data_IF_157652934159
#
_entry.id   IF_157652934159
#
_cell.length_a   1.000
_cell.length_b   1.000
_cell.length_c   1.000
_cell.angle_alpha   90.00
_cell.angle_beta   90.00
_cell.angle_gamma   90.00
#
_symmetry.space_group_name_H-M   'P 1'
#
loop_
_entity.id
_entity.type
_entity.pdbx_description
1 polymer ?
#
# COMPACT_ATOMS: atom_id res chain seq x y z
N UNK A 1 5.84 -72.52 -31.24
CA UNK A 1 5.94 -72.23 -29.98
C UNK A 1 7.05 -71.04 -29.54
N UNK A 2 6.30 -69.68 -28.94
CA UNK A 2 7.58 -69.03 -28.71
C UNK A 2 7.17 -68.42 -27.57
N UNK A 3 7.77 -68.48 -26.25
CA UNK A 3 8.06 -68.19 -24.74
C UNK A 3 7.76 -66.76 -25.05
N UNK A 4 7.01 -66.32 -24.47
CA UNK A 4 6.87 -65.08 -23.65
C UNK A 4 7.62 -64.88 -22.49
N UNK A 5 8.71 -63.70 -22.83
CA UNK A 5 9.28 -63.86 -20.89
C UNK A 5 8.43 -62.75 -20.30
N UNK A 6 8.70 -63.26 -18.99
CA UNK A 6 7.81 -61.87 -18.00
C UNK A 6 8.47 -60.56 -18.08
N UNK A 7 7.75 -59.69 -17.48
CA UNK A 7 8.16 -58.27 -17.68
C UNK A 7 7.97 -58.26 -15.92
N UNK A 8 9.57 -58.17 -15.96
CA UNK A 8 9.92 -57.46 -14.43
C UNK A 8 9.37 -56.04 -14.03
N UNK A 9 8.33 -56.11 -13.38
CA UNK A 9 7.67 -55.28 -12.44
C UNK A 9 8.74 -54.20 -12.20
N UNK A 10 8.96 -52.84 -12.88
CA UNK A 10 10.08 -52.40 -12.00
C UNK A 10 9.17 -51.60 -10.46
N UNK A 11 10.26 -50.96 -10.10
CA UNK A 11 9.58 -50.48 -8.73
C UNK A 11 8.89 -49.67 -8.84
N UNK A 12 7.50 -49.93 -8.03
CA UNK A 12 6.51 -48.79 -7.49
C UNK A 12 7.10 -48.04 -7.15
N UNK A 13 7.02 -46.45 -7.22
CA UNK A 13 7.29 -45.38 -6.82
C UNK A 13 5.88 -45.55 -5.99
N UNK A 14 6.26 -45.52 -4.24
CA UNK A 14 5.54 -45.23 -3.63
C UNK A 14 4.73 -43.96 -3.47
N UNK A 15 3.14 -44.22 -3.46
CA UNK A 15 1.81 -43.04 -3.55
C UNK A 15 2.69 -42.54 -1.97
N UNK A 16 3.57 -41.40 -2.19
CA UNK A 16 3.71 -40.17 -0.79
C UNK A 16 2.66 -39.28 -0.50
N UNK A 17 1.43 -39.46 -1.20
CA UNK A 17 0.73 -38.86 -0.78
C UNK A 17 -0.44 -39.11 0.17
N UNK A 18 0.24 -39.20 1.40
CA UNK A 18 -0.11 -39.67 3.26
C UNK A 18 -0.47 -37.88 3.50
N UNK A 19 -1.62 -37.25 3.51
CA UNK A 19 -1.87 -35.74 3.90
C UNK A 19 -1.13 -35.44 5.22
N UNK A 20 -0.83 -34.48 4.90
CA UNK A 20 0.09 -33.43 5.14
C UNK A 20 -0.02 -33.09 6.70
N UNK A 21 0.98 -33.33 7.53
CA UNK A 21 1.13 -33.71 8.97
C UNK A 21 1.59 -32.34 9.67
N UNK A 22 0.79 -31.66 10.28
CA UNK A 22 1.26 -31.05 11.26
C UNK A 22 2.44 -31.49 12.59
N UNK A 23 3.81 -30.51 12.05
CA UNK A 23 4.84 -30.21 12.95
C UNK A 23 4.76 -29.49 13.93
N UNK A 24 4.29 -28.28 13.47
CA UNK A 24 4.74 -27.16 14.09
C UNK A 24 3.62 -25.92 14.01
N UNK A 25 3.72 -25.13 15.50
CA UNK A 25 2.40 -23.96 15.31
C UNK A 25 3.01 -22.83 16.02
N UNK A 26 2.58 -21.53 15.42
CA UNK A 26 3.09 -20.43 16.76
C UNK A 26 2.64 -19.81 15.78
N UNK A 27 2.88 -18.69 16.53
CA UNK A 27 2.36 -16.96 16.13
C UNK A 27 3.52 -16.35 15.59
N UNK A 28 4.47 -16.30 16.16
CA UNK A 28 6.06 -15.41 15.61
C UNK A 28 6.25 -16.39 14.61
N UNK A 29 6.04 -15.40 13.42
CA UNK A 29 6.81 -15.94 12.04
C UNK A 29 8.52 -16.18 11.88
N UNK A 30 8.78 -15.76 12.99
CA UNK A 30 10.71 -15.74 13.02
C UNK A 30 10.56 -17.53 13.18
N UNK A 31 10.13 -17.82 14.26
CA UNK A 31 10.00 -19.50 14.49
C UNK A 31 9.94 -20.34 13.30
N UNK A 32 8.62 -19.73 12.94
CA UNK A 32 8.16 -20.70 11.22
C UNK A 32 9.65 -20.48 10.34
N UNK A 33 9.83 -19.28 10.04
CA UNK A 33 10.86 -19.00 8.78
C UNK A 33 12.24 -19.99 9.61
N UNK A 34 12.28 -19.93 10.80
CA UNK A 34 13.44 -20.40 11.07
C UNK A 34 13.31 -22.41 10.98
N UNK A 35 11.81 -22.66 11.56
CA UNK A 35 11.41 -24.07 10.95
C UNK A 35 11.50 -24.36 9.71
N UNK A 36 11.23 -23.79 8.99
CA UNK A 36 11.29 -24.07 7.66
C UNK A 36 12.10 -24.13 7.25
N UNK A 37 13.91 -23.20 7.79
CA UNK A 37 15.05 -22.93 7.09
C UNK A 37 15.90 -24.41 7.63
N UNK A 38 15.66 -24.70 8.55
CA UNK A 38 15.93 -26.14 9.58
C UNK A 38 15.60 -27.79 8.55
N UNK A 39 14.11 -26.98 8.53
CA UNK A 39 13.60 -28.25 7.52
C UNK A 39 14.27 -28.65 5.77
N UNK A 40 14.12 -27.33 5.43
CA UNK A 40 15.05 -27.40 4.22
C UNK A 40 16.36 -28.00 4.46
N UNK A 41 17.13 -27.03 4.92
CA UNK A 41 18.31 -27.69 5.39
C UNK A 41 18.40 -29.24 5.92
N UNK A 42 17.75 -29.94 5.83
CA UNK A 42 17.49 -31.30 6.06
C UNK A 42 17.18 -32.24 4.76
N UNK A 43 16.58 -31.78 3.91
CA UNK A 43 15.52 -31.99 2.57
C UNK A 43 14.26 -32.47 3.03
N UNK A 44 13.77 -31.84 3.46
CA UNK A 44 12.35 -31.87 4.19
C UNK A 44 11.72 -30.65 3.59
N UNK A 45 10.49 -31.19 2.99
CA UNK A 45 9.74 -30.05 2.37
C UNK A 45 8.62 -29.99 3.33
N UNK A 46 8.46 -28.45 3.71
CA UNK A 46 7.51 -28.26 4.34
C UNK A 46 5.96 -27.00 3.77
N UNK A 47 4.64 -27.07 4.26
CA UNK A 47 4.24 -26.22 3.60
C UNK A 47 3.74 -25.37 4.88
N UNK A 48 3.35 -23.92 4.86
CA UNK A 48 2.84 -23.55 5.85
C UNK A 48 1.82 -22.79 5.72
N UNK A 49 0.64 -22.76 6.13
CA UNK A 49 -0.49 -22.45 6.38
C UNK A 49 -0.65 -20.80 7.29
N UNK A 50 -1.31 -20.41 6.32
CA UNK A 50 -1.33 -18.65 7.43
C UNK A 50 -3.23 -18.72 7.72
N UNK A 51 -3.73 -18.97 9.30
CA UNK A 51 -4.70 -19.03 9.49
C UNK A 51 -5.38 -17.53 10.51
N UNK A 52 -6.36 -17.35 10.41
CA UNK A 52 -6.82 -16.36 11.59
C UNK A 52 -7.22 -17.66 12.45
N UNK A 53 -7.01 -17.04 13.75
CA UNK A 53 -7.67 -18.37 14.65
C UNK A 53 -9.34 -18.04 14.94
N UNK A 54 -9.71 -18.90 14.56
CA UNK A 54 -11.33 -19.14 14.40
C UNK A 54 -11.67 -19.02 16.19
N UNK A 55 -10.80 -18.95 17.19
CA UNK A 55 -11.45 -19.07 18.86
C UNK A 55 -11.14 -17.12 19.00
N UNK A 56 -10.65 -16.37 18.18
CA UNK A 56 -10.32 -14.78 17.90
C UNK A 56 -11.04 -13.92 17.66
N UNK A 57 -11.92 -14.28 16.80
CA UNK A 57 -13.54 -13.74 16.17
C UNK A 57 -14.48 -13.64 17.50
N UNK A 58 -14.61 -12.35 18.57
CA UNK A 58 -15.08 -11.54 17.59
C UNK A 58 -14.47 -9.92 17.62
N UNK A 59 -13.09 -9.85 18.40
CA UNK A 59 -12.59 -8.95 18.57
C UNK A 59 -10.80 -8.61 18.71
N UNK A 60 -10.04 -9.94 17.76
CA UNK A 60 -8.79 -9.79 18.07
C UNK A 60 -8.18 -9.80 16.48
N UNK A 61 -8.43 -9.20 16.39
CA UNK A 61 -7.17 -8.64 15.02
C UNK A 61 -5.89 -8.33 15.54
N UNK A 62 -5.20 -9.37 15.19
CA UNK A 62 -3.59 -9.21 15.63
C UNK A 62 -2.63 -10.50 15.60
N UNK A 63 -3.35 -11.46 15.73
CA UNK A 63 -2.23 -12.88 15.49
C UNK A 63 -2.46 -13.56 14.80
N UNK A 64 -1.99 -14.03 13.79
CA UNK A 64 -2.54 -15.00 12.67
C UNK A 64 -1.29 -16.53 13.29
N UNK A 65 -2.19 -17.22 13.33
CA UNK A 65 -1.54 -18.94 13.58
C UNK A 65 -1.21 -19.43 12.06
N UNK A 66 0.38 -19.56 12.39
CA UNK A 66 1.07 -20.37 11.88
C UNK A 66 1.05 -21.59 11.73
N UNK A 67 0.93 -22.42 10.65
CA UNK A 67 0.97 -24.03 11.08
C UNK A 67 1.76 -24.51 9.83
N UNK A 68 2.60 -25.38 10.36
CA UNK A 68 4.14 -25.94 9.24
C UNK A 68 3.51 -27.46 9.13
N UNK A 69 3.33 -28.04 7.87
CA UNK A 69 2.88 -29.62 7.61
C UNK A 69 3.82 -30.04 7.08
N UNK A 70 4.31 -31.46 7.41
CA UNK A 70 5.25 -32.34 6.44
C UNK A 70 4.76 -33.16 5.63
N UNK A 71 4.77 -34.21 4.90
CA UNK A 71 4.70 -35.49 4.39
C UNK A 71 4.64 -36.24 5.79
N UNK A 72 4.21 -37.06 6.20
CA UNK A 72 3.81 -37.71 7.46
C UNK A 72 4.94 -38.52 7.50
N UNK A 73 5.21 -39.57 6.78
CA UNK A 73 6.59 -40.24 6.66
C UNK A 73 7.84 -39.60 6.83
N UNK A 74 7.85 -38.00 7.03
CA UNK A 74 9.01 -37.22 7.54
C UNK A 74 8.69 -36.54 9.25
N UNK A 75 7.08 -36.49 9.47
CA UNK A 75 7.08 -35.74 10.57
C UNK A 75 7.71 -36.05 11.79
N UNK A 76 7.95 -37.37 11.97
CA UNK A 76 8.78 -37.86 13.12
C UNK A 76 10.50 -37.20 13.52
N UNK A 77 10.66 -37.16 12.12
CA UNK A 77 12.16 -36.35 11.77
C UNK A 77 11.86 -34.98 12.13
N UNK A 78 11.06 -34.75 11.48
CA UNK A 78 10.37 -33.31 11.60
C UNK A 78 10.79 -32.48 13.26
N UNK A 79 9.97 -33.44 13.49
CA UNK A 79 9.38 -32.52 15.37
C UNK A 79 10.90 -33.19 15.92
N UNK A 80 11.54 -34.27 16.09
CA UNK A 80 13.15 -34.20 16.40
C UNK A 80 13.96 -32.91 16.04
N UNK A 81 14.18 -32.51 14.99
CA UNK A 81 15.22 -31.40 14.42
C UNK A 81 14.19 -29.84 15.03
N UNK A 82 13.16 -30.22 15.10
CA UNK A 82 12.65 -28.62 15.82
C UNK A 82 12.49 -28.45 17.04
N UNK A 83 12.72 -29.92 18.17
CA UNK A 83 12.92 -29.61 19.48
C UNK A 83 13.95 -29.58 19.66
N UNK A 84 15.12 -29.74 19.04
CA UNK A 84 16.77 -29.86 19.52
C UNK A 84 17.28 -28.35 18.85
N UNK A 85 16.45 -27.58 17.84
CA UNK A 85 17.28 -26.38 17.55
C UNK A 85 16.82 -25.29 17.63
N UNK A 86 15.17 -24.95 17.73
CA UNK A 86 14.10 -23.82 17.62
C UNK A 86 14.51 -22.65 18.54
N UNK A 87 14.98 -22.93 20.07
CA UNK A 87 14.90 -21.90 21.03
C UNK A 87 16.45 -20.96 20.88
N UNK A 88 17.56 -21.75 20.67
CA UNK A 88 18.78 -21.21 20.35
C UNK A 88 18.63 -20.45 18.89
N UNK A 89 18.11 -20.85 17.88
CA UNK A 89 18.02 -19.93 16.77
C UNK A 89 17.36 -19.00 16.88
N UNK A 90 15.78 -19.34 17.21
CA UNK A 90 15.08 -17.92 17.75
C UNK A 90 15.70 -16.71 18.15
N UNK A 91 16.10 -17.02 19.06
CA UNK A 91 17.00 -15.93 20.73
C UNK A 91 18.31 -15.23 19.49
N UNK A 92 19.04 -16.38 19.08
CA UNK A 92 19.81 -15.67 17.75
C UNK A 92 19.52 -14.59 16.99
N UNK A 93 18.48 -14.79 16.03
CA UNK A 93 17.53 -14.00 14.94
C UNK A 93 16.79 -12.94 15.80
N UNK A 94 15.93 -13.42 16.77
CA UNK A 94 15.54 -11.87 17.62
C UNK A 94 16.33 -11.14 17.74
N UNK A 95 17.67 -11.40 18.43
CA UNK A 95 18.63 -10.29 18.75
C UNK A 95 19.08 -10.05 17.35
N UNK A 96 19.41 -10.27 16.36
CA UNK A 96 19.93 -9.54 15.21
C UNK A 96 18.76 -8.58 14.47
N UNK A 97 17.19 -9.04 14.44
CA UNK A 97 16.41 -8.06 13.71
C UNK A 97 16.25 -7.30 15.38
N UNK A 98 16.34 -7.13 16.51
CA UNK A 98 16.44 -6.03 17.18
C UNK A 98 17.96 -4.82 16.95
N UNK A 99 18.48 -5.71 16.65
CA UNK A 99 20.14 -4.76 16.06
C UNK A 99 19.58 -3.87 15.14
N UNK A 100 19.13 -4.65 14.38
CA UNK A 100 18.81 -3.73 12.98
C UNK A 100 17.54 -3.00 12.71
N UNK A 101 16.81 -3.51 13.44
CA UNK A 101 15.19 -2.76 13.28
C UNK A 101 14.58 -1.70 13.84
N UNK A 102 15.42 -1.89 15.37
CA UNK A 102 15.44 -0.99 16.39
C UNK A 102 15.11 0.22 16.28
N UNK A 103 16.31 0.66 15.10
CA UNK A 103 16.10 2.23 14.88
C UNK A 103 14.73 2.27 14.13
N UNK A 104 14.24 1.92 13.42
CA UNK A 104 12.45 2.31 12.66
C UNK A 104 11.57 2.26 13.75
N UNK A 105 11.91 0.94 14.51
CA UNK A 105 10.76 1.05 15.58
C UNK A 105 10.61 2.18 16.53
N UNK A 106 11.84 2.77 16.76
CA UNK A 106 12.04 4.64 17.16
C UNK A 106 11.25 5.20 16.35
N UNK A 107 11.25 5.47 15.11
CA UNK A 107 11.00 6.53 14.13
C UNK A 107 9.92 6.28 14.05
N UNK A 108 9.37 5.03 13.74
CA UNK A 108 7.46 4.28 13.91
C UNK A 108 7.05 5.04 15.10
N UNK A 109 7.59 4.84 16.22
CA UNK A 109 6.93 5.13 17.61
C UNK A 109 6.10 3.63 17.95
N UNK A 110 6.38 2.64 17.38
CA UNK A 110 5.83 1.53 17.71
C UNK A 110 6.71 0.42 17.91
N UNK A 111 6.95 -0.31 18.91
CA UNK A 111 7.17 -1.78 19.43
C UNK A 111 6.84 -2.71 18.98
N UNK A 112 7.29 -3.86 17.94
CA UNK A 112 7.14 -4.86 17.58
C UNK A 112 6.91 -6.22 18.73
N UNK A 113 6.14 -7.30 19.11
CA UNK A 113 6.24 -8.36 19.51
C UNK A 113 6.51 -9.18 18.58
N UNK A 114 6.24 -9.22 17.21
CA UNK A 114 6.95 -10.44 16.16
C UNK A 114 7.79 -9.34 15.62
N UNK A 115 8.90 -9.37 15.59
CA UNK A 115 9.96 -8.89 14.61
C UNK A 115 9.58 -9.11 13.24
N UNK A 116 9.51 -10.46 13.25
CA UNK A 116 9.47 -11.10 11.89
C UNK A 116 8.44 -10.71 11.14
N UNK A 117 7.47 -10.16 11.54
CA UNK A 117 6.17 -9.14 10.71
C UNK A 117 6.76 -8.21 9.96
N UNK A 118 7.52 -7.31 11.09
CA UNK A 118 8.11 -5.91 10.42
C UNK A 118 9.57 -6.45 8.95
N UNK A 119 10.18 -7.13 9.17
CA UNK A 119 11.27 -7.85 8.59
C UNK A 119 10.63 -8.18 7.21
N UNK A 120 9.35 -8.93 7.48
CA UNK A 120 8.36 -9.63 6.25
C UNK A 120 7.81 -7.96 5.41
N UNK A 121 7.44 -7.27 6.13
CA UNK A 121 7.01 -6.27 5.71
C UNK A 121 8.05 -5.35 5.02
N UNK A 122 8.74 -5.59 4.89
CA UNK A 122 9.93 -4.79 4.33
C UNK A 122 10.80 -5.50 3.21
N UNK A 123 10.47 -6.63 3.29
CA UNK A 123 10.95 -7.27 1.96
C UNK A 123 10.12 -7.08 0.92
N UNK A 124 10.99 -6.82 -0.10
CA UNK A 124 10.77 -6.58 -1.72
C UNK A 124 10.74 -7.82 -2.58
N UNK A 125 9.56 -7.98 -3.47
CA UNK A 125 9.90 -8.90 -4.09
C UNK A 125 10.95 -9.75 -5.15
N UNK A 126 12.17 -8.58 -4.76
CA UNK A 126 13.50 -8.69 -5.85
C UNK A 126 14.33 -9.87 -4.98
N UNK A 127 14.12 -9.49 -3.56
CA UNK A 127 14.50 -10.22 -2.25
C UNK A 127 14.17 -11.17 -2.43
N UNK A 128 13.18 -11.69 -2.27
CA UNK A 128 12.27 -13.47 -2.61
C UNK A 128 12.79 -13.80 -3.65
N UNK A 129 12.71 -13.26 -4.90
CA UNK A 129 12.84 -13.60 -6.06
C UNK A 129 15.10 -14.32 -6.54
N UNK A 130 15.56 -13.33 -5.60
CA UNK A 130 17.03 -14.21 -5.45
C UNK A 130 17.01 -15.59 -3.89
N UNK A 131 16.48 -15.20 -3.37
CA UNK A 131 16.32 -16.63 -2.37
C UNK A 131 16.13 -18.10 -3.02
N UNK A 132 17.26 -18.96 -3.07
CA UNK A 132 17.24 -20.56 -3.86
C UNK A 132 16.05 -21.06 -2.95
N UNK A 133 16.28 -21.17 -1.88
CA UNK A 133 15.57 -21.61 -0.79
C UNK A 133 13.68 -21.71 -0.83
N UNK A 134 13.34 -20.61 -1.64
CA UNK A 134 11.73 -19.99 -1.65
C UNK A 134 11.73 -19.97 0.06
N UNK A 135 12.24 -20.14 0.79
CA UNK A 135 12.04 -19.33 2.39
C UNK A 135 11.25 -17.61 2.44
N UNK A 136 12.17 -16.49 1.50
CA UNK A 136 11.89 -15.49 1.77
C UNK A 136 10.60 -15.21 1.35
N UNK A 137 9.34 -14.83 1.71
CA UNK A 137 8.55 -14.43 1.62
C UNK A 137 8.27 -12.66 0.84
N UNK A 138 7.84 -12.39 -0.04
CA UNK A 138 7.44 -11.03 0.03
C UNK A 138 6.44 -10.24 0.57
N UNK A 139 6.19 -8.76 0.48
CA UNK A 139 5.44 -7.93 0.92
C UNK A 139 4.34 -7.37 0.18
N UNK A 140 3.78 -8.10 -1.03
CA UNK A 140 2.91 -8.00 -1.69
C UNK A 140 1.52 -8.25 -0.92
N UNK A 141 1.57 -8.95 -0.48
CA UNK A 141 -0.03 -9.65 0.75
C UNK A 141 0.40 -8.44 1.59
N UNK A 142 1.30 -8.17 2.25
CA UNK A 142 0.75 -7.00 3.10
C UNK A 142 0.47 -5.53 2.75
N UNK A 143 1.42 -4.84 1.82
CA UNK A 143 0.71 -4.29 0.93
C UNK A 143 -0.76 -4.35 0.39
N UNK A 144 -1.56 -5.01 0.12
CA UNK A 144 -2.51 -5.33 -0.16
C UNK A 144 -3.47 -4.93 1.24
N UNK A 145 -2.77 -5.49 2.17
CA UNK A 145 -3.92 -5.99 3.34
C UNK A 145 -3.72 -4.30 4.10
N UNK A 146 -2.60 -3.44 3.91
CA UNK A 146 -2.11 -2.10 4.34
C UNK A 146 -2.59 -0.64 3.48
N UNK A 147 -3.34 -1.03 2.25
CA UNK A 147 -3.59 -0.08 1.56
C UNK A 147 -5.49 -0.36 2.12
N UNK A 148 -5.99 -1.52 2.29
CA UNK A 148 -7.07 -1.63 3.42
C UNK A 148 -7.48 -0.62 4.33
N UNK A 149 -6.20 -1.21 5.53
CA UNK A 149 -6.28 -0.94 6.58
C UNK A 149 -6.30 0.71 6.74
N UNK A 150 -5.21 1.77 5.83
CA UNK A 150 -4.78 3.17 5.65
C UNK A 150 -6.19 3.85 4.81
N UNK A 151 -6.51 2.58 4.23
CA UNK A 151 -8.09 3.44 3.28
C UNK A 151 -9.19 3.33 4.09
N UNK A 152 -9.22 2.57 5.13
CA UNK A 152 -10.78 2.46 6.15
C UNK A 152 -10.07 3.52 7.37
N UNK A 153 -8.64 4.01 7.90
CA UNK A 153 -8.54 5.08 8.87
C UNK A 153 -8.27 6.22 8.05
N UNK A 154 -7.73 6.59 7.36
CA UNK A 154 -8.25 7.62 6.23
C UNK A 154 -9.38 8.04 6.08
N UNK A 155 -10.65 7.42 5.94
CA UNK A 155 -11.97 7.33 5.47
C UNK A 155 -12.89 7.63 6.44
N UNK A 156 -12.47 6.79 7.69
CA UNK A 156 -13.15 7.37 9.08
C UNK A 156 -12.69 8.59 9.35
N UNK A 157 -11.11 9.15 9.50
CA UNK A 157 -10.86 10.52 9.85
C UNK A 157 -11.67 11.74 8.96
N UNK A 158 -12.05 11.28 7.59
CA UNK A 158 -12.48 12.00 6.56
C UNK A 158 -13.74 12.33 6.55
N UNK A 159 -14.45 11.38 7.40
CA UNK A 159 -16.09 11.20 7.75
C UNK A 159 -16.12 12.27 9.21
N UNK A 160 -15.18 12.18 9.96
CA UNK A 160 -15.49 12.84 10.96
C UNK A 160 -15.32 13.96 11.19
N UNK A 161 -13.53 14.45 9.99
CA UNK A 161 -13.40 15.93 10.01
C UNK A 161 -14.44 16.56 9.21
N UNK A 162 -15.13 16.04 7.77
CA UNK A 162 -15.46 17.04 6.97
C UNK A 162 -17.23 16.10 7.35
N UNK A 163 -17.66 16.36 8.15
CA UNK A 163 -19.32 16.06 8.27
C UNK A 163 -20.11 16.69 7.39
N UNK A 164 -20.03 18.16 7.08
CA UNK A 164 -20.95 18.59 5.98
C UNK A 164 -20.65 18.62 5.09
N UNK A 165 -19.50 18.02 4.33
CA UNK A 165 -18.79 17.80 2.51
C UNK A 165 -19.35 16.57 2.07
N UNK A 166 -20.16 16.35 1.12
CA UNK A 166 -20.42 14.96 0.25
C UNK A 166 -19.50 13.92 0.64
N UNK A 167 -19.55 13.04 -0.59
CA UNK A 167 -18.56 12.01 -0.87
C UNK A 167 -17.84 12.25 -1.88
N UNK A 168 -18.24 12.82 -2.93
CA UNK A 168 -17.22 13.07 -4.01
C UNK A 168 -15.73 13.65 -3.28
N UNK A 169 -16.12 14.99 -2.46
CA UNK A 169 -15.31 15.66 -1.56
C UNK A 169 -14.26 15.09 -1.01
N UNK A 170 -14.79 13.77 -0.21
CA UNK A 170 -14.34 13.14 0.65
C UNK A 170 -12.89 12.07 -0.35
N UNK A 171 -13.99 11.53 -0.93
CA UNK A 171 -13.12 10.85 -2.24
C UNK A 171 -11.92 11.80 -2.82
N UNK A 172 -12.33 12.64 -3.13
CA UNK A 172 -11.07 13.25 -3.95
C UNK A 172 -9.79 13.60 -2.64
N UNK A 173 -10.23 13.80 -1.61
CA UNK A 173 -9.24 14.60 -0.66
C UNK A 173 -8.66 12.99 0.08
N UNK A 174 -9.51 11.98 -0.03
CA UNK A 174 -8.50 10.80 0.27
C UNK A 174 -7.73 10.27 -0.64
N UNK A 175 -7.57 10.12 -1.96
CA UNK A 175 -7.41 9.56 -3.20
C UNK A 175 -5.83 10.82 -3.15
N UNK A 176 -6.06 11.96 -3.19
CA UNK A 176 -4.68 13.05 -2.86
C UNK A 176 -4.07 12.43 -1.81
N UNK A 177 -4.28 12.49 -0.87
CA UNK A 177 -3.47 12.28 0.56
C UNK A 177 -2.87 10.73 0.66
N UNK A 178 -3.59 9.79 -0.12
CA UNK A 178 -2.92 8.23 0.30
C UNK A 178 -2.63 7.55 -0.98
N UNK A 179 -2.27 8.71 -2.31
CA UNK A 179 -1.47 8.75 -3.40
C UNK A 179 -0.24 8.05 -3.24
N UNK A 180 0.61 7.30 -4.14
CA UNK A 180 2.10 6.79 -3.98
C UNK A 180 3.10 7.77 -3.70
N UNK A 181 2.87 8.78 -4.14
CA UNK A 181 4.10 10.20 -3.72
C UNK A 181 3.67 10.96 -2.69
N UNK A 182 2.42 10.73 -1.91
CA UNK A 182 2.16 10.88 -0.37
C UNK A 182 3.15 9.63 0.61
N UNK A 183 2.61 8.97 0.38
CA UNK A 183 3.15 7.51 0.66
C UNK A 183 4.58 7.81 0.73
N UNK A 184 5.79 7.62 -0.35
CA UNK A 184 6.66 7.57 -0.34
C UNK A 184 7.42 8.58 0.38
N UNK A 185 6.46 10.22 0.26
CA UNK A 185 7.26 11.03 0.86
C UNK A 185 7.20 11.10 3.03
N UNK A 186 6.26 10.16 2.81
CA UNK A 186 5.82 9.86 4.59
C UNK A 186 7.18 8.59 4.80
N UNK A 187 7.17 7.50 3.86
CA UNK A 187 8.55 7.19 3.56
C UNK A 187 9.55 7.44 4.04
N UNK A 188 10.02 8.35 3.64
CA UNK A 188 11.40 9.22 3.15
C UNK A 188 11.55 9.76 4.68
N UNK A 189 10.52 10.56 4.99
CA UNK A 189 10.48 11.21 6.49
C UNK A 189 10.86 10.07 7.87
N UNK A 190 10.08 8.83 7.71
CA UNK A 190 10.87 7.89 8.57
C UNK A 190 12.43 6.94 8.07
N UNK A 191 12.78 7.76 7.03
CA UNK A 191 14.06 6.83 6.26
C UNK A 191 14.04 5.86 6.27
N UNK A 192 12.63 5.25 5.68
CA UNK A 192 12.22 3.85 5.68
C UNK A 192 12.85 3.12 4.78
N UNK A 193 13.42 3.59 3.54
CA UNK A 193 14.05 3.17 2.38
C UNK A 193 15.59 2.37 3.01
N UNK A 194 15.77 3.03 3.97
CA UNK A 194 17.20 2.28 4.64
C UNK A 194 17.17 1.00 4.75
N UNK A 195 16.13 0.80 5.20
CA UNK A 195 15.51 -1.13 6.05
C UNK A 195 15.17 -1.71 4.93
N UNK A 196 14.70 -1.35 3.83
CA UNK A 196 14.00 -1.97 2.83
C UNK A 196 14.90 -3.44 2.29
N UNK A 197 14.54 -4.23 2.24
CA UNK A 197 15.20 -5.57 2.24
C UNK A 197 15.05 -5.81 0.17
N UNK A 198 16.11 -5.64 -0.85
CA UNK A 198 16.11 -5.68 -1.82
C UNK A 198 17.05 -7.03 -2.35
N UNK A 199 16.89 -6.86 -3.62
CA UNK A 199 17.70 -8.05 -4.15
C UNK A 199 19.08 -7.16 -4.90
N UNK A 200 20.20 -7.97 -5.16
CA UNK A 200 21.01 -7.03 -6.10
C UNK A 200 21.26 -6.35 -7.04
N UNK A 201 20.26 -6.75 -7.81
CA UNK A 201 19.53 -6.65 -8.88
C UNK A 201 18.88 -4.71 -8.77
N UNK A 202 17.80 -4.90 -8.00
CA UNK A 202 17.31 -3.91 -7.04
C UNK A 202 17.67 -2.65 -6.65
N UNK A 203 18.88 -3.23 -5.81
CA UNK A 203 19.71 -2.77 -5.37
C UNK A 203 20.69 -1.29 -5.68
N UNK A 204 21.10 -2.36 -7.03
CA UNK A 204 21.72 -1.64 -8.01
C UNK A 204 21.55 -0.94 -9.21
N UNK A 205 20.07 -0.44 -8.76
CA UNK A 205 19.33 0.04 -9.53
C UNK A 205 19.16 1.51 -9.04
N UNK A 206 19.21 1.63 -7.42
CA UNK A 206 18.57 2.56 -6.42
C UNK A 206 17.19 2.40 -5.81
N UNK A 207 17.03 1.23 -6.00
CA UNK A 207 15.81 0.82 -5.35
C UNK A 207 15.44 1.46 -4.13
N UNK A 208 16.09 1.50 -3.45
CA UNK A 208 15.67 2.16 -2.06
C UNK A 208 14.94 3.45 -2.07
N UNK A 209 15.31 4.32 -3.08
CA UNK A 209 14.78 5.61 -3.05
C UNK A 209 13.55 5.88 -4.43
N UNK A 210 12.99 4.08 -4.87
CA UNK A 210 12.34 4.38 -5.73
C UNK A 210 10.67 4.41 -5.01
N UNK A 211 10.11 5.78 -5.54
CA UNK A 211 8.71 6.55 -4.89
C UNK A 211 8.02 4.41 -4.63
N UNK A 212 7.60 3.64 -5.90
CA UNK A 212 6.49 2.61 -5.48
C UNK A 212 7.11 1.71 -4.59
N UNK A 213 8.71 1.43 -4.53
CA UNK A 213 9.16 0.67 -3.72
C UNK A 213 8.89 1.33 -1.85
N UNK A 214 9.11 2.54 -1.80
CA UNK A 214 8.60 3.13 -0.76
C UNK A 214 7.45 3.00 -0.40
N UNK A 215 6.11 3.36 -1.50
CA UNK A 215 4.66 3.40 -1.37
C UNK A 215 4.18 2.18 -0.56
N UNK A 216 4.77 1.09 -1.32
CA UNK A 216 4.30 -0.67 -0.95
C UNK A 216 5.05 -0.53 0.19
N UNK A 217 5.88 -0.30 0.60
CA UNK A 217 6.78 -0.50 1.60
C UNK A 217 5.78 -0.06 3.01
N UNK A 218 5.52 1.13 2.87
CA UNK A 218 4.54 1.77 3.24
C UNK A 218 3.15 1.65 4.08
N UNK A 219 2.61 0.95 3.11
CA UNK A 219 1.60 0.08 2.94
C UNK A 219 1.63 -1.40 3.69
N UNK A 220 2.48 -1.55 3.40
CA UNK A 220 2.90 -2.68 4.17
C UNK A 220 3.70 -2.87 5.44
N UNK A 221 4.29 -1.66 6.22
CA UNK A 221 4.23 -1.43 7.55
C UNK A 221 3.60 -1.17 8.18
N UNK A 222 2.21 -0.36 7.65
CA UNK A 222 0.82 -0.49 7.90
C UNK A 222 0.21 -1.43 8.44
N UNK A 223 0.37 -2.53 7.69
CA UNK A 223 -0.06 -3.90 7.79
C UNK A 223 0.48 -4.55 8.89
N UNK A 224 1.85 -4.34 8.96
CA UNK A 224 2.82 -5.21 9.81
C UNK A 224 2.06 -4.85 11.49
N UNK A 225 1.94 -3.55 11.78
CA UNK A 225 1.62 -3.01 13.09
C UNK A 225 0.03 -3.76 13.30
N UNK A 226 -0.76 -3.60 12.34
CA UNK A 226 -1.54 -3.84 12.13
C UNK A 226 -2.30 -5.45 12.80
N UNK A 227 -1.30 -6.24 12.14
CA UNK A 227 -1.04 -7.88 12.27
C UNK A 227 -0.85 -8.06 13.64
N UNK A 228 0.24 -7.14 13.91
CA UNK A 228 1.09 -7.00 15.51
C UNK A 228 0.36 -6.75 16.72
N UNK A 229 -0.46 -5.95 16.41
CA UNK A 229 -1.11 -4.61 17.42
C UNK A 229 -2.37 -4.58 17.24
N UNK A 230 -2.75 -4.86 16.67
CA UNK A 230 -4.68 -5.03 16.09
C UNK A 230 -4.72 -3.14 15.44
N UNK A 231 -5.73 -2.87 15.13
CA UNK A 231 -6.62 -1.48 14.90
C UNK A 231 -5.81 -0.34 15.09
N UNK A 232 -6.21 -0.32 16.49
CA UNK A 232 -5.27 1.20 18.01
C UNK A 232 -4.27 1.50 17.47
N UNK A 233 -3.18 0.65 17.27
CA UNK A 233 -1.91 0.75 17.12
C UNK A 233 -1.72 1.44 15.38
N UNK A 234 -2.37 0.37 14.38
CA UNK A 234 -2.12 1.14 13.44
C UNK A 234 -2.74 2.22 13.14
N UNK A 235 -3.99 2.50 13.36
CA UNK A 235 -4.53 3.78 13.48
C UNK A 235 -4.12 4.88 13.97
N UNK A 236 -3.28 4.70 15.09
CA UNK A 236 -2.57 5.96 15.83
C UNK A 236 -1.32 5.91 14.84
N UNK A 237 -0.76 5.02 14.63
CA UNK A 237 0.38 4.98 13.27
C UNK A 237 0.39 6.35 12.40
N UNK A 238 -1.03 5.89 11.53
CA UNK A 238 -1.66 6.32 10.24
C UNK A 238 -2.27 8.00 10.93
N UNK A 239 -2.76 8.16 11.26
CA UNK A 239 -3.45 9.46 12.37
C UNK A 239 -2.04 10.21 12.69
N UNK A 240 -1.37 9.89 13.07
CA UNK A 240 0.16 10.55 13.47
C UNK A 240 0.37 11.13 12.55
N UNK A 241 0.64 10.52 11.19
CA UNK A 241 1.57 11.07 9.82
C UNK A 241 0.58 11.52 9.08
N UNK A 242 -0.72 11.42 9.01
CA UNK A 242 -1.70 11.57 8.16
C UNK A 242 -2.76 13.21 8.69
N UNK A 243 -3.07 13.38 9.87
CA UNK A 243 -3.52 14.44 10.27
C UNK A 243 -2.88 15.73 10.05
N UNK A 244 -1.35 15.94 9.78
CA UNK A 244 -1.07 17.32 9.60
C UNK A 244 -1.38 17.64 7.71
N UNK A 245 -1.39 16.44 6.99
CA UNK A 245 -1.82 16.30 5.62
C UNK A 245 -3.08 16.93 5.63
N UNK A 246 -3.91 16.70 6.36
CA UNK A 246 -5.66 16.49 6.21
C UNK A 246 -5.53 18.10 6.62
N UNK A 247 -5.03 18.25 7.73
CA UNK A 247 -5.42 19.64 8.40
C UNK A 247 -4.49 20.87 7.49
N UNK A 248 -3.62 20.45 7.16
CA UNK A 248 -2.99 21.22 5.73
C UNK A 248 -3.70 21.59 4.50
N UNK A 249 -4.39 20.45 4.08
CA UNK A 249 -5.27 20.13 3.22
C UNK A 249 -6.48 21.09 3.09
N UNK A 250 -7.21 21.10 4.15
CA UNK A 250 -8.21 22.04 4.95
C UNK A 250 -8.23 23.21 4.69
N UNK A 251 -7.21 23.53 4.68
CA UNK A 251 -7.00 25.24 3.77
C UNK A 251 -6.99 25.66 2.34
N UNK A 252 -6.35 24.52 1.99
CA UNK A 252 -5.70 24.12 0.64
C UNK A 252 -6.62 24.09 -0.20
N UNK A 253 -7.63 22.54 0.17
CA UNK A 253 -9.10 22.40 -0.74
C UNK A 253 -10.19 22.98 -0.54
N UNK A 254 -10.13 24.17 -0.06
CA UNK A 254 -11.06 25.11 0.33
C UNK A 254 -10.31 26.27 -1.22
N UNK A 255 -8.81 25.95 -1.37
CA UNK A 255 -7.94 26.45 -2.08
C UNK A 255 -7.99 25.38 -3.38
N UNK A 256 -8.70 25.43 -4.46
CA UNK A 256 -8.74 24.08 -5.57
C UNK A 256 -7.74 23.77 -5.89
N UNK A 257 -6.30 23.70 -5.13
CA UNK A 257 -4.99 23.56 -5.44
C UNK A 257 -4.56 21.92 -5.08
N UNK A 258 -5.50 21.17 -4.64
CA UNK A 258 -4.95 20.18 -4.23
C UNK A 258 -5.19 18.49 -5.12
N UNK A 259 -6.19 18.95 -6.06
CA UNK A 259 -5.82 18.26 -6.94
C UNK A 259 -5.86 19.13 -8.15
N UNK A 260 -4.57 18.56 -8.74
CA UNK A 260 -4.51 19.38 -10.18
C UNK A 260 -5.30 18.94 -11.24
N UNK A 261 -6.07 18.62 -10.81
CA UNK A 261 -7.95 18.15 -11.75
C UNK A 261 -8.69 19.68 -11.89
N UNK A 262 -8.06 20.29 -12.45
CA UNK A 262 -8.88 21.69 -12.61
C UNK A 262 -9.98 21.23 -13.72
N UNK A 263 -9.47 20.41 -14.90
CA UNK A 263 -10.44 19.46 -16.12
C UNK A 263 -11.38 18.84 -15.59
N UNK A 264 -11.65 18.34 -14.39
CA UNK A 264 -12.81 17.67 -13.96
C UNK A 264 -13.72 18.81 -13.04
N UNK A 265 -12.84 19.54 -12.27
CA UNK A 265 -13.95 20.42 -11.51
C UNK A 265 -14.25 21.65 -12.89
N UNK A 266 -13.57 21.85 -13.42
CA UNK A 266 -14.56 22.81 -14.82
C UNK A 266 -15.55 21.82 -15.33
N UNK A 267 -15.26 21.01 -15.57
CA UNK A 267 -16.05 20.17 -16.38
C UNK A 267 -17.61 19.63 -15.19
N UNK A 268 -17.42 19.52 -14.03
CA UNK A 268 -18.10 19.26 -12.89
C UNK A 268 -19.22 20.67 -13.40
N UNK A 269 -18.62 21.89 -12.80
CA UNK A 269 -18.99 23.55 -13.18
C UNK A 269 -19.70 23.58 -14.34
N UNK A 270 -19.32 23.34 -15.43
CA UNK A 270 -19.71 23.82 -16.57
C UNK A 270 -21.38 22.93 -16.47
N UNK A 271 -21.47 21.43 -16.25
CA UNK A 271 -22.36 20.47 -16.32
C UNK A 271 -23.48 20.82 -15.55
N UNK A 272 -23.15 21.70 -13.99
CA UNK A 272 -23.81 21.92 -13.12
C UNK A 272 -24.85 23.48 -13.70
N UNK A 273 -24.23 24.19 -14.40
CA UNK A 273 -24.35 25.46 -15.05
C UNK A 273 -25.45 25.41 -16.47
N UNK A 274 -25.36 23.67 -17.24
CA UNK A 274 -26.03 23.86 -18.49
C UNK A 274 -25.20 24.22 -19.65
N UNK A 275 -23.58 24.46 -18.89
CA UNK A 275 -23.05 24.76 -20.20
C UNK A 275 -22.22 24.19 -21.38
N UNK A 276 -22.26 22.71 -21.28
CA UNK A 276 -21.89 21.99 -22.07
C UNK A 276 -20.98 21.25 -21.74
N UNK A 277 -19.83 20.40 -22.10
CA UNK A 277 -18.79 20.05 -21.67
C UNK A 277 -17.28 20.99 -22.25
N UNK A 278 -16.56 20.84 -21.39
CA UNK A 278 -15.27 21.69 -22.07
C UNK A 278 -14.72 20.79 -23.03
N UNK A 279 -14.06 21.61 -24.22
CA UNK A 279 -13.23 21.22 -25.10
C UNK A 279 -11.82 21.59 -24.86
N UNK A 280 -10.64 20.94 -25.09
CA UNK A 280 -9.54 21.99 -25.36
C UNK A 280 -8.87 21.69 -26.34
N UNK A 281 -8.32 22.65 -26.87
CA UNK A 281 -7.58 22.94 -28.30
C UNK A 281 -5.94 23.07 -27.99
N UNK A 282 -5.00 23.19 -28.64
CA UNK A 282 -3.99 23.51 -28.59
C UNK A 282 -3.97 24.58 -29.33
N UNK A 283 -3.81 25.90 -28.87
CA UNK A 283 -3.70 27.28 -29.54
C UNK A 283 -2.16 27.37 -30.38
N UNK A 284 -0.74 26.77 -29.49
CA UNK A 284 0.64 26.89 -30.21
C UNK A 284 1.24 25.94 -29.38
N UNK A 285 2.69 25.73 -30.12
CA UNK A 285 3.73 25.14 -29.54
C UNK A 285 5.33 25.41 -29.78
N UNK A 286 6.12 26.21 -28.61
CA UNK A 286 7.23 26.59 -29.12
C UNK A 286 8.04 26.25 -28.37
N UNK A 287 9.83 26.50 -28.64
CA UNK A 287 10.66 25.97 -27.83
C UNK A 287 11.13 24.85 -28.62
N UNK A 288 12.68 24.53 -28.08
CA UNK A 288 13.31 23.62 -28.22
C UNK A 288 12.36 21.82 -27.45
N UNK A 289 12.62 21.07 -28.45
CA UNK A 289 12.38 19.33 -27.93
C UNK A 289 12.31 19.62 -25.99
N UNK A 290 13.69 19.88 -25.92
CA UNK A 290 14.19 19.71 -24.54
C UNK A 290 13.10 20.58 -23.42
N UNK A 291 12.48 21.64 -24.04
CA UNK A 291 11.93 22.92 -23.74
C UNK A 291 10.76 23.48 -24.01
N UNK A 292 10.28 22.47 -24.94
CA UNK A 292 8.99 23.16 -25.42
C UNK A 292 7.92 23.70 -24.40
N UNK A 293 6.89 24.31 -24.83
CA UNK A 293 6.23 24.74 -24.45
C UNK A 293 4.55 24.80 -25.31
N UNK A 294 3.17 24.29 -24.28
CA UNK A 294 2.16 24.22 -24.77
C UNK A 294 1.23 25.24 -24.75
N UNK A 295 0.97 25.84 -25.80
CA UNK A 295 -0.27 26.97 -25.38
C UNK A 295 -1.65 25.86 -25.71
N UNK A 296 -2.42 25.98 -24.45
CA UNK A 296 -3.90 25.49 -24.90
C UNK A 296 -4.96 26.51 -24.76
N UNK A 297 -6.11 26.41 -25.14
CA UNK A 297 -7.10 27.29 -24.84
C UNK A 297 -8.44 26.15 -24.51
N UNK A 298 -9.30 26.54 -23.59
CA UNK A 298 -10.42 25.73 -23.31
C UNK A 298 -11.87 26.54 -23.59
N UNK A 299 -12.48 25.44 -24.49
CA UNK A 299 -13.76 26.10 -25.36
C UNK A 299 -15.28 25.48 -24.56
N UNK A 300 -16.18 26.16 -24.16
CA UNK A 300 -17.51 25.57 -23.95
C UNK A 300 -18.17 26.77 -24.37
N UNK A 301 -19.51 25.12 -25.09
CA UNK A 301 -20.24 26.29 -25.96
C UNK A 301 -20.13 26.70 -27.09
N UNK A 302 -18.95 26.83 -27.63
CA UNK A 302 -17.93 27.33 -28.78
C UNK A 302 -17.31 28.42 -28.42
N UNK A 303 -17.12 28.91 -27.25
CA UNK A 303 -16.97 30.44 -26.73
C UNK A 303 -15.36 29.38 -25.36
N UNK A 304 -14.43 30.68 -26.30
CA UNK A 304 -13.53 30.50 -25.19
C UNK A 304 -13.46 31.16 -23.91
N UNK A 305 -13.06 29.88 -22.94
CA UNK A 305 -13.25 30.31 -21.19
C UNK A 305 -11.90 30.74 -20.61
N UNK A 306 -10.91 29.73 -21.22
CA UNK A 306 -9.78 30.00 -20.43
C UNK A 306 -8.54 29.51 -21.27
N UNK A 307 -7.47 30.03 -20.79
CA UNK A 307 -5.79 29.66 -21.85
C UNK A 307 -4.71 30.17 -21.01
N UNK A 308 -4.17 28.65 -21.45
CA UNK A 308 -2.71 28.73 -20.21
C UNK A 308 -1.74 27.94 -21.07
N UNK A 309 -0.30 28.41 -20.48
CA UNK A 309 0.50 27.53 -20.88
C UNK A 309 1.48 26.81 -19.99
N UNK A 310 1.93 25.34 -20.77
CA UNK A 310 2.48 24.54 -19.85
C UNK A 310 3.81 23.88 -20.46
N UNK A 311 4.59 23.09 -19.53
CA UNK A 311 5.70 22.03 -19.73
C UNK A 311 4.78 20.73 -20.57
N UNK A 312 3.53 20.45 -20.22
CA UNK A 312 3.08 19.28 -21.20
C UNK A 312 1.97 19.75 -21.82
N UNK A 313 0.92 19.23 -22.26
CA UNK A 313 0.01 19.29 -23.16
C UNK A 313 -1.33 19.37 -22.11
N UNK A 314 -0.73 18.32 -20.91
CA UNK A 314 -1.54 17.82 -19.61
C UNK A 314 -1.96 18.78 -19.09
N UNK A 315 -0.47 19.30 -18.39
CA UNK A 315 -0.50 20.63 -17.61
C UNK A 315 -0.53 21.67 -18.11
N UNK A 316 -0.82 21.77 -19.64
CA UNK A 316 -1.18 23.56 -20.10
C UNK A 316 -2.89 22.90 -20.00
N UNK A 317 -3.35 22.18 -20.23
CA UNK A 317 -4.55 22.02 -20.44
C UNK A 317 -5.27 22.16 -18.65
N UNK A 318 -4.54 21.18 -17.88
CA UNK A 318 -4.96 21.60 -16.29
C UNK A 318 -5.16 23.21 -16.26
N UNK A 319 -4.01 24.17 -16.41
CA UNK A 319 -3.65 25.07 -16.21
C UNK A 319 -4.70 25.80 -16.99
N UNK A 320 -5.14 25.98 -17.96
CA UNK A 320 -6.23 26.23 -19.13
C UNK A 320 -7.73 26.57 -18.61
N UNK A 321 -7.78 25.12 -17.47
CA UNK A 321 -9.12 24.96 -16.70
C UNK A 321 -9.26 25.19 -15.74
N UNK A 322 -8.10 25.77 -15.18
CA UNK A 322 -7.57 26.07 -13.63
C UNK A 322 -8.07 28.10 -14.09
N UNK A 323 -7.51 28.74 -15.16
CA UNK A 323 -8.10 30.41 -15.78
C UNK A 323 -9.39 30.59 -15.96
N UNK A 324 -10.29 29.22 -16.60
CA UNK A 324 -11.66 28.91 -16.73
C UNK A 324 -12.69 29.33 -15.32
N UNK A 325 -11.95 28.73 -14.37
CA UNK A 325 -13.13 28.48 -13.22
C UNK A 325 -12.47 30.01 -12.77
N UNK A 326 -11.37 30.69 -12.32
CA UNK A 326 -11.37 31.58 -11.98
C UNK A 326 -11.67 32.55 -12.53
N UNK A 327 -12.28 32.80 -14.22
CA UNK A 327 -13.08 33.44 -14.32
C UNK A 327 -14.37 33.65 -14.43
N UNK A 328 -15.21 32.54 -14.12
CA UNK A 328 -16.20 31.88 -13.83
C UNK A 328 -16.89 32.16 -12.71
N UNK A 329 -15.87 32.04 -11.63
CA UNK A 329 -16.27 32.44 -10.14
C UNK A 329 -16.54 34.00 -10.23
N UNK A 330 -15.07 34.45 -10.78
CA UNK A 330 -15.31 36.06 -10.95
C UNK A 330 -16.36 36.39 -11.39
N UNK A 331 -17.19 35.84 -11.97
CA UNK A 331 -18.63 36.65 -13.18
C UNK A 331 -19.97 36.73 -12.61
N UNK A 332 -19.74 35.53 -11.47
CA UNK A 332 -21.21 35.72 -10.93
C UNK A 332 -21.22 37.27 -10.15
N UNK A 333 -22.87 37.97 -10.49
CA UNK A 333 -23.33 38.88 -9.37
C UNK A 333 -23.73 38.45 -8.05
N UNK A 334 -22.67 39.00 -7.14
CA UNK A 334 -23.16 39.12 -6.08
C UNK A 334 -25.07 38.84 -5.36
N UNK A 335 -25.17 37.48 -5.46
CA UNK A 335 -27.09 36.93 -5.03
C UNK A 335 -27.41 38.39 -4.37
N UNK A 336 -27.80 39.29 -4.76
CA UNK A 336 -28.94 39.84 -3.84
C UNK A 336 -30.38 38.83 -3.08
N UNK A 337 -29.39 39.52 -1.96
CA UNK A 337 -30.19 39.15 -0.71
C UNK A 337 -31.42 40.25 -0.78
N UNK A 338 -32.75 39.63 -1.15
CA UNK A 338 -33.91 40.17 -1.18
C UNK A 338 -34.40 39.43 0.28
N UNK A 339 -33.95 40.28 1.06
CA UNK A 339 -34.95 40.02 2.45
C UNK A 339 -36.44 40.70 2.68
N UNK A 340 -37.31 39.22 3.10
CA UNK A 340 -39.12 40.18 3.18
C UNK A 340 -38.91 41.11 3.73
N UNK A 341 -38.63 42.41 3.46
CA UNK A 341 -39.55 43.51 4.28
C UNK A 341 -40.92 43.40 4.67
N UNK A 342 -41.23 43.66 5.87
CA UNK A 342 -41.85 43.26 6.58
C UNK A 342 -43.43 44.53 6.04
N UNK A 343 -44.51 44.50 5.62
CA UNK A 343 -45.61 46.07 5.68
C UNK A 343 -46.20 45.56 6.78
N UNK A 344 -47.10 46.14 7.96
CA UNK A 344 -47.48 45.58 8.53
C UNK A 344 -49.27 46.70 8.10
N UNK A 345 -50.06 46.19 8.63
CA UNK A 345 -51.75 46.59 8.17
C UNK A 345 -52.20 46.09 9.16
#
# INVERSE_FOLDING_TARGET
MSARRPREAGPEAGDDRRDPVEVFRSFSSIEVEIVRGLLVAHGIHSTVLTGLSPALFPLSFGHAEFRVSVAGSAAGRARGLISGHLDEAAAAEIRRLRETLGPLEQRIGYKFRDLGLLEHALTHRSRAHEDASGGVIDNESMEFLGDAVLGFVVADLLFTRYPTHDEGYKSKVKAGIVSAASLARLADEINLGEFVLLGRGEEKTGGRRKHAILADSFEALIAAIYLDGGIEPAQTFVLSRFRPLIDGAGDRAADASFTEDWKSALQEWLQAHARGLPHYRLAASAGPDHRRRFDVEVVAGGVPIGRASGRSKKDAEQQAAKDALSRLDGAMPASESTGPDGAGG
#
